data_IF_116135405710
#
_entry.id   IF_116135405710
#
_cell.length_a   1.000
_cell.length_b   1.000
_cell.length_c   1.000
_cell.angle_alpha   90.00
_cell.angle_beta   90.00
_cell.angle_gamma   90.00
#
_symmetry.space_group_name_H-M   'P 1'
#
loop_
_entity.id
_entity.type
_entity.pdbx_description
1 polymer ?
#
# COMPACT_ATOMS: atom_id res chain seq x y z
N UNK A 1 -23.12 -6.11 19.48
CA UNK A 1 -21.68 -6.72 20.12
C UNK A 1 -22.04 -7.65 19.51
N UNK A 2 -20.39 -8.40 19.01
CA UNK A 2 -19.88 -9.14 17.88
C UNK A 2 -19.54 -10.59 19.66
N UNK A 3 -20.28 -11.99 19.56
CA UNK A 3 -20.24 -12.81 20.61
C UNK A 3 -18.83 -13.65 19.51
N UNK A 4 -18.90 -14.52 20.27
CA UNK A 4 -18.24 -15.71 20.25
C UNK A 4 -18.46 -16.62 18.80
N UNK A 5 -19.47 -16.98 18.93
CA UNK A 5 -20.29 -17.57 17.62
C UNK A 5 -19.89 -17.06 16.57
N UNK A 6 -19.54 -15.86 16.13
CA UNK A 6 -19.51 -14.29 15.10
C UNK A 6 -18.27 -15.24 14.49
N UNK A 7 -17.38 -15.53 15.46
CA UNK A 7 -15.80 -15.36 14.85
C UNK A 7 -16.01 -15.91 13.51
N UNK A 8 -16.71 -16.77 13.12
CA UNK A 8 -16.30 -17.56 11.54
C UNK A 8 -17.02 -16.43 10.61
N UNK A 9 -18.08 -15.16 10.70
CA UNK A 9 -18.85 -14.58 10.12
C UNK A 9 -17.78 -13.60 10.34
N UNK A 10 -16.75 -13.33 11.33
CA UNK A 10 -15.53 -12.14 11.21
C UNK A 10 -14.58 -12.53 10.04
N UNK A 11 -14.51 -11.90 9.00
CA UNK A 11 -12.86 -12.07 8.13
C UNK A 11 -12.32 -10.86 8.97
N UNK A 12 -10.91 -11.12 9.03
CA UNK A 12 -9.79 -10.09 9.26
C UNK A 12 -8.86 -10.36 8.09
N UNK A 13 -9.12 -9.72 7.21
CA UNK A 13 -7.91 -9.64 5.74
C UNK A 13 -6.69 -8.97 6.76
N UNK A 14 -5.52 -9.57 5.97
CA UNK A 14 -4.28 -9.22 6.33
C UNK A 14 -4.07 -7.99 5.32
N UNK A 15 -4.15 -6.54 5.68
CA UNK A 15 -3.36 -5.50 4.98
C UNK A 15 -1.86 -4.99 4.75
N UNK A 16 -1.31 -5.64 3.55
CA UNK A 16 0.08 -4.92 3.60
C UNK A 16 -0.08 -3.34 2.88
N UNK A 17 0.43 -2.42 3.59
CA UNK A 17 1.20 -1.42 3.59
C UNK A 17 2.11 -1.02 3.08
N UNK A 18 2.41 0.09 2.07
CA UNK A 18 3.59 0.87 1.93
C UNK A 18 3.17 2.44 0.90
N UNK A 19 4.44 2.94 0.83
CA UNK A 19 4.46 4.42 0.59
C UNK A 19 5.30 4.68 -0.39
N UNK A 20 5.25 5.77 -1.01
CA UNK A 20 6.66 6.24 -1.81
C UNK A 20 6.08 7.92 -2.17
N UNK A 21 7.37 8.30 -2.41
CA UNK A 21 7.37 9.77 -2.91
C UNK A 21 8.02 10.54 -1.64
N UNK A 22 8.48 11.71 -1.62
CA UNK A 22 9.16 12.66 -0.81
C UNK A 22 8.55 13.47 -1.15
N UNK A 23 7.51 14.94 -0.56
CA UNK A 23 6.93 15.43 -0.30
C UNK A 23 7.92 16.87 -1.12
N UNK A 24 9.33 16.67 -0.22
CA UNK A 24 10.41 18.15 0.06
C UNK A 24 10.96 18.43 -1.38
N UNK A 25 10.53 17.98 -2.99
CA UNK A 25 11.33 17.62 -3.55
C UNK A 25 10.17 18.48 -5.03
N UNK A 26 10.46 19.34 -5.94
CA UNK A 26 9.94 19.54 -7.38
C UNK A 26 9.39 18.49 -7.52
N UNK A 27 10.89 17.84 -8.16
CA UNK A 27 10.85 16.51 -8.76
C UNK A 27 9.88 15.36 -8.37
N UNK A 28 9.58 15.50 -7.22
CA UNK A 28 8.94 14.14 -6.63
C UNK A 28 7.59 15.09 -6.21
N UNK A 29 6.95 15.46 -6.68
CA UNK A 29 5.58 16.36 -6.51
C UNK A 29 4.31 14.94 -6.26
N UNK A 30 4.25 13.88 -6.28
CA UNK A 30 3.45 12.93 -6.04
C UNK A 30 4.06 11.99 -5.37
N UNK A 31 3.00 12.01 -4.12
CA UNK A 31 3.23 11.13 -2.85
C UNK A 31 2.25 10.15 -3.12
N UNK A 32 2.42 9.13 -3.04
CA UNK A 32 1.48 7.60 -3.32
C UNK A 32 1.55 6.71 -1.62
N UNK A 33 0.21 6.39 -1.52
CA UNK A 33 0.09 5.43 -0.49
C UNK A 33 -0.62 4.51 -0.64
N UNK A 34 -0.29 2.77 -0.63
CA UNK A 34 -0.87 1.85 -1.26
C UNK A 34 -1.23 1.08 0.10
N UNK A 35 -2.21 -0.20 -0.74
CA UNK A 35 -2.14 -1.07 0.46
C UNK A 35 -2.60 -2.40 -0.53
N UNK A 36 -2.25 -3.43 -0.47
CA UNK A 36 -2.82 -4.75 -0.97
C UNK A 36 -3.38 -5.33 0.43
N UNK A 37 -5.19 -5.39 0.11
CA UNK A 37 -5.84 -6.07 0.94
C UNK A 37 -5.59 -8.05 0.47
N UNK A 38 -5.79 -8.92 1.66
CA UNK A 38 -5.61 -10.12 0.84
C UNK A 38 -5.73 -10.81 2.32
N UNK A 39 -6.87 -11.68 2.04
CA UNK A 39 -7.33 -12.84 2.77
C UNK A 39 -6.65 -14.39 3.77
N UNK A 40 -5.47 -14.49 2.40
CA UNK A 40 -4.64 -15.75 2.84
C UNK A 40 -3.29 -15.43 2.46
N UNK A 41 -2.83 -14.59 2.53
CA UNK A 41 -1.45 -14.22 2.19
C UNK A 41 -0.16 -15.39 1.91
N UNK A 42 -0.87 -16.32 3.09
CA UNK A 42 0.35 -17.35 2.78
C UNK A 42 0.28 -18.08 1.45
N UNK A 43 -0.60 -18.27 0.57
CA UNK A 43 -0.85 -18.83 -0.74
C UNK A 43 -0.47 -18.20 -2.12
N UNK A 44 -0.52 -16.81 -1.94
CA UNK A 44 0.25 -15.93 -2.45
C UNK A 44 1.42 -16.09 -2.27
N UNK A 45 2.13 -15.21 -0.91
CA UNK A 45 3.32 -15.53 -0.73
C UNK A 45 4.36 -16.84 -1.36
N UNK A 46 3.70 -18.21 -1.13
CA UNK A 46 4.23 -19.32 -2.01
C UNK A 46 4.47 -19.33 -3.01
N UNK A 47 3.21 -18.59 -3.71
CA UNK A 47 3.19 -18.64 -5.42
C UNK A 47 4.63 -17.74 -5.56
N UNK A 48 5.04 -16.64 -4.83
CA UNK A 48 5.78 -15.73 -5.24
C UNK A 48 6.92 -16.54 -4.69
N UNK A 49 7.18 -17.25 -3.88
CA UNK A 49 8.95 -17.74 -3.14
C UNK A 49 9.35 -18.70 -4.64
N UNK A 50 8.01 -19.82 -4.71
CA UNK A 50 8.32 -20.60 -5.83
C UNK A 50 8.51 -19.67 -7.40
N UNK A 51 8.31 -18.49 -7.47
CA UNK A 51 8.85 -17.77 -8.69
C UNK A 51 10.22 -17.19 -8.16
N UNK A 52 10.81 -16.89 -7.34
CA UNK A 52 12.02 -16.30 -6.49
C UNK A 52 12.80 -17.64 -6.98
N UNK A 53 12.28 -18.46 -6.40
CA UNK A 53 12.90 -19.90 -6.73
C UNK A 53 13.58 -20.34 -8.11
N UNK A 54 12.83 -20.14 -8.91
CA UNK A 54 12.82 -20.78 -10.57
C UNK A 54 13.82 -19.50 -10.66
N UNK A 55 13.66 -18.32 -10.84
CA UNK A 55 14.48 -17.20 -11.77
C UNK A 55 15.61 -16.99 -10.52
N UNK A 56 15.98 -17.74 -9.32
CA UNK A 56 17.18 -17.27 -8.37
C UNK A 56 17.20 -15.53 -7.85
N UNK A 57 15.66 -15.53 -8.00
CA UNK A 57 15.85 -13.88 -7.41
C UNK A 57 15.60 -13.58 -6.04
N UNK A 58 16.40 -13.03 -5.29
CA UNK A 58 16.45 -13.42 -4.08
C UNK A 58 16.89 -12.39 -3.38
N UNK A 59 16.86 -10.89 -4.23
CA UNK A 59 16.77 -9.40 -4.17
C UNK A 59 15.72 -8.96 -3.57
N UNK A 60 15.85 -7.55 -2.70
CA UNK A 60 14.84 -6.72 -2.64
C UNK A 60 14.26 -6.07 -3.99
N UNK A 61 13.07 -6.16 -3.98
CA UNK A 61 12.07 -4.95 -4.44
C UNK A 61 11.85 -3.84 -3.85
N UNK A 62 12.63 -2.93 -4.32
CA UNK A 62 12.32 -1.20 -3.68
C UNK A 62 11.72 -0.30 -4.53
N UNK A 63 10.95 0.67 -4.19
CA UNK A 63 11.09 1.83 -4.69
C UNK A 63 10.56 3.32 -4.02
N UNK A 64 10.90 3.40 -2.29
CA UNK A 64 11.10 4.47 -1.46
C UNK A 64 10.16 5.05 -1.10
N UNK A 65 10.04 5.78 0.09
CA UNK A 65 10.22 5.49 1.49
C UNK A 65 8.88 6.28 2.68
N UNK A 66 8.60 5.88 3.78
CA UNK A 66 7.36 6.70 4.21
C UNK A 66 7.19 7.88 4.81
N UNK A 67 5.57 8.34 4.67
CA UNK A 67 5.29 9.16 5.40
C UNK A 67 3.29 9.03 5.87
N UNK A 68 3.04 9.87 6.99
CA UNK A 68 1.88 9.59 7.60
C UNK A 68 0.60 10.63 7.05
N UNK A 69 -0.26 9.27 6.56
CA UNK A 69 -1.30 9.67 6.08
C UNK A 69 -2.23 8.22 5.82
N UNK A 70 -2.72 7.36 6.68
CA UNK A 70 -2.95 6.09 6.51
C UNK A 70 -4.62 6.01 6.29
N UNK A 71 -5.16 7.43 7.14
CA UNK A 71 -6.76 6.97 7.55
C UNK A 71 -7.80 7.43 6.54
N UNK A 72 -7.59 7.72 5.86
CA UNK A 72 -8.61 7.82 4.76
C UNK A 72 -9.27 6.89 4.21
N UNK A 73 -8.13 5.73 3.42
CA UNK A 73 -8.61 4.63 2.88
C UNK A 73 -9.22 3.43 4.24
N UNK A 74 -8.67 3.40 5.31
CA UNK A 74 -9.50 2.63 6.07
C UNK A 74 -10.83 2.70 6.32
N UNK A 75 -11.25 3.91 6.29
CA UNK A 75 -12.56 4.84 6.55
C UNK A 75 -13.36 3.66 5.40
N UNK A 76 -13.09 3.58 4.37
CA UNK A 76 -13.86 3.02 3.04
C UNK A 76 -14.18 1.57 3.40
N UNK A 77 -12.89 0.72 4.28
CA UNK A 77 -13.46 -0.46 4.37
C UNK A 77 -13.96 -1.16 5.20
N UNK A 78 -14.95 -1.26 5.01
CA UNK A 78 -16.33 -2.08 6.49
C UNK A 78 -15.77 -3.44 7.22
N UNK A 79 -14.73 -3.51 6.68
CA UNK A 79 -14.41 -4.90 7.39
C UNK A 79 -12.81 -4.87 8.70
N UNK A 80 -12.63 -5.83 9.54
CA UNK A 80 -12.16 -5.95 10.64
C UNK A 80 -10.69 -5.90 9.84
N UNK A 81 -9.49 -5.51 10.28
CA UNK A 81 -8.36 -5.37 9.44
C UNK A 81 -6.95 -5.47 10.59
N UNK A 82 -6.02 -6.70 10.19
CA UNK A 82 -4.90 -6.63 10.54
C UNK A 82 -3.48 -6.18 9.56
N UNK A 83 -3.48 -4.75 10.44
CA UNK A 83 -1.82 -4.24 8.83
C UNK A 83 -0.81 -4.78 9.25
N UNK A 84 0.06 -4.51 8.09
CA UNK A 84 1.83 -5.43 7.70
C UNK A 84 2.10 -4.13 7.10
N UNK A 85 3.01 -3.46 8.11
CA UNK A 85 3.66 -2.32 7.56
C UNK A 85 5.05 -2.38 7.57
N UNK A 86 5.94 -1.76 6.53
CA UNK A 86 7.37 -1.76 7.09
C UNK A 86 8.06 -1.32 7.96
N UNK A 87 9.49 -1.95 8.66
CA UNK A 87 10.13 -1.33 9.64
C UNK A 87 10.23 0.14 9.64
N UNK A 88 9.89 0.75 10.61
CA UNK A 88 10.47 2.38 10.85
C UNK A 88 10.91 2.41 12.72
N UNK A 89 12.24 2.83 12.58
CA UNK A 89 12.63 3.02 13.79
C UNK A 89 11.79 4.23 14.55
N UNK A 90 11.06 3.93 15.55
CA UNK A 90 10.74 5.00 16.33
C UNK A 90 10.95 5.21 17.69
N UNK A 91 11.32 6.37 18.45
CA UNK A 91 11.56 6.75 19.67
C UNK A 91 11.31 5.62 20.95
N UNK A 92 12.17 5.17 21.83
CA UNK A 92 11.31 3.97 22.70
C UNK A 92 10.30 4.23 23.14
N UNK A 93 9.92 5.38 23.33
CA UNK A 93 8.88 6.10 24.31
C UNK A 93 7.63 5.86 23.12
N UNK A 94 7.33 5.94 22.09
CA UNK A 94 6.52 5.69 21.39
C UNK A 94 6.51 4.20 20.99
N UNK A 95 5.06 3.74 21.51
CA UNK A 95 4.11 2.83 20.88
C UNK A 95 3.64 2.68 19.56
N UNK A 96 3.68 2.89 18.66
CA UNK A 96 3.81 2.97 18.08
C UNK A 96 2.34 2.71 17.53
N UNK A 97 2.76 1.29 17.31
CA UNK A 97 1.19 0.39 16.71
C UNK A 97 0.02 0.20 17.19
N UNK A 98 0.61 0.53 18.86
CA UNK A 98 -0.70 0.56 20.30
C UNK A 98 -1.42 1.96 19.87
N UNK A 99 -1.14 2.95 19.47
CA UNK A 99 -1.24 4.66 19.20
C UNK A 99 -1.82 4.44 18.13
N UNK A 100 -1.20 3.88 16.92
CA UNK A 100 -1.82 3.99 15.99
C UNK A 100 -2.94 2.93 15.96
N UNK A 101 -3.41 1.85 16.33
CA UNK A 101 -4.94 1.15 16.65
C UNK A 101 -5.79 2.12 17.01
N UNK A 102 -5.40 2.87 17.94
CA UNK A 102 -6.29 3.33 18.92
C UNK A 102 -6.72 4.35 18.11
N UNK A 103 -5.76 5.20 17.90
CA UNK A 103 -6.47 6.53 17.60
C UNK A 103 -7.38 6.27 15.78
N UNK A 104 -7.67 5.32 14.82
CA UNK A 104 -7.65 4.62 13.84
C UNK A 104 -9.34 4.28 14.65
N UNK A 105 -9.43 3.53 15.55
CA UNK A 105 -10.23 2.89 15.90
C UNK A 105 -11.05 4.21 16.62
N UNK A 106 -10.70 5.12 17.31
CA UNK A 106 -11.32 5.75 18.25
C UNK A 106 -12.03 7.39 17.10
N UNK A 107 -11.33 7.42 15.96
CA UNK A 107 -11.43 8.52 14.88
C UNK A 107 -13.18 7.53 14.20
N UNK A 108 -12.85 6.35 13.97
CA UNK A 108 -14.12 5.68 13.08
C UNK A 108 -14.84 5.32 14.36
N UNK A 109 -14.94 5.28 15.29
CA UNK A 109 -16.04 4.91 16.60
C UNK A 109 -16.35 3.25 16.47
N UNK A 110 -15.37 2.45 15.49
CA UNK A 110 -15.71 0.93 15.63
C UNK A 110 -14.61 0.21 15.60
N UNK A 111 -14.38 -0.94 15.95
CA UNK A 111 -13.35 -1.99 16.09
C UNK A 111 -13.25 -2.06 14.36
N UNK A 112 -12.00 -0.89 13.90
CA UNK A 112 -11.75 -1.53 12.52
C UNK A 112 -10.33 -2.38 12.08
N UNK A 113 -9.31 -1.54 13.24
CA UNK A 113 -8.37 -2.30 12.94
C UNK A 113 -8.13 -3.24 14.71
N UNK A 114 -7.91 -4.40 13.90
CA UNK A 114 -7.48 -5.93 15.09
C UNK A 114 -6.01 -5.37 15.37
N UNK A 115 -5.32 -5.57 14.52
CA UNK A 115 -3.79 -5.35 15.02
C UNK A 115 -2.89 -4.76 13.74
N UNK A 116 -1.49 -3.92 14.38
CA UNK A 116 -0.85 -3.77 13.45
C UNK A 116 0.68 -4.05 13.56
N UNK A 117 1.48 -4.41 12.78
CA UNK A 117 2.75 -4.92 13.10
C UNK A 117 3.49 -4.35 12.20
N UNK A 118 4.36 -4.20 12.59
CA UNK A 118 5.99 -3.76 11.58
C UNK A 118 7.01 -4.95 11.44
N UNK A 119 6.82 -4.96 10.20
CA UNK A 119 7.82 -5.75 9.67
C UNK A 119 8.70 -5.62 8.46
N UNK A 120 9.93 -6.60 8.89
CA UNK A 120 11.18 -6.18 7.64
C UNK A 120 10.57 -6.24 6.54
N UNK A 121 10.78 -5.25 5.14
CA UNK A 121 9.97 -5.56 3.64
C UNK A 121 10.88 -6.39 3.48
N UNK A 122 12.08 -6.84 3.58
CA UNK A 122 13.11 -7.63 3.05
C UNK A 122 12.15 -9.53 2.93
N UNK A 123 11.78 -9.61 4.34
CA UNK A 123 11.17 -10.53 4.55
C UNK A 123 9.87 -10.87 4.21
N UNK A 124 8.91 -10.11 3.64
CA UNK A 124 7.49 -10.03 3.25
C UNK A 124 7.66 -9.76 1.72
N UNK A 125 6.95 -10.04 0.95
CA UNK A 125 6.96 -10.70 -0.55
C UNK A 125 5.69 -9.49 -0.54
N UNK A 126 4.95 -9.26 -0.05
CA UNK A 126 3.37 -8.84 0.02
C UNK A 126 3.72 -7.39 0.34
N UNK A 127 4.39 -7.07 1.10
CA UNK A 127 4.78 -4.88 1.15
C UNK A 127 5.73 -4.70 0.04
N UNK A 128 6.88 -6.04 -0.96
CA UNK A 128 7.37 -5.79 -2.19
C UNK A 128 6.05 -5.53 -2.96
N UNK A 129 5.31 -6.05 -3.62
CA UNK A 129 3.95 -5.89 -3.86
C UNK A 129 3.68 -5.07 -4.07
N UNK A 130 3.47 -4.58 -3.00
CA UNK A 130 2.26 -3.25 -2.63
C UNK A 130 3.61 -1.51 -3.18
N UNK A 131 4.89 -1.90 -2.86
CA UNK A 131 5.67 -1.30 -3.43
C UNK A 131 6.02 -1.29 -5.08
N UNK A 132 5.52 -2.42 -5.46
CA UNK A 132 5.87 -2.41 -7.40
C UNK A 132 4.85 -1.77 -7.52
N UNK A 133 3.51 -2.02 -7.02
CA UNK A 133 1.82 -1.23 -7.51
C UNK A 133 1.77 0.56 -7.76
N UNK A 134 2.23 0.93 -6.59
CA UNK A 134 2.11 2.23 -6.21
C UNK A 134 3.77 2.88 -6.86
N UNK A 135 4.53 2.14 -7.10
CA UNK A 135 5.51 2.60 -7.87
C UNK A 135 5.05 2.88 -9.05
N UNK A 136 4.28 1.88 -10.14
CA UNK A 136 3.67 2.14 -10.92
C UNK A 136 2.87 3.02 -11.64
N UNK A 137 2.22 3.20 -10.45
CA UNK A 137 1.29 4.31 -10.48
C UNK A 137 2.03 5.45 -10.23
N UNK A 138 2.65 5.89 -9.22
CA UNK A 138 2.85 7.16 -9.35
C UNK A 138 4.14 7.37 -10.44
N UNK A 139 4.27 6.26 -11.21
CA UNK A 139 5.58 6.63 -12.18
C UNK A 139 4.35 7.15 -13.71
N UNK A 140 3.31 6.20 -13.57
CA UNK A 140 2.61 6.94 -14.99
C UNK A 140 2.08 8.24 -14.70
N UNK A 141 2.03 9.00 -13.36
CA UNK A 141 1.95 10.21 -13.07
C UNK A 141 3.20 11.25 -13.64
N UNK A 142 4.28 10.35 -12.94
CA UNK A 142 5.43 11.23 -13.35
C UNK A 142 5.65 11.09 -14.83
N UNK A 143 5.12 10.65 -15.68
CA UNK A 143 5.63 10.50 -17.08
C UNK A 143 4.51 11.56 -18.06
N UNK A 144 2.82 11.32 -17.27
CA UNK A 144 2.08 12.22 -18.29
C UNK A 144 2.79 13.70 -17.62
N UNK A 145 3.15 14.47 -16.68
CA UNK A 145 3.95 15.37 -16.39
C UNK A 145 5.32 15.49 -16.21
N UNK A 146 5.66 14.46 -17.90
CA UNK A 146 6.94 15.40 -17.93
C UNK A 146 8.00 15.11 -16.56
N UNK A 147 8.12 14.52 -15.76
CA UNK A 147 9.03 14.82 -14.83
C UNK A 147 10.65 14.04 -14.57
N UNK A 148 9.99 13.13 -15.82
CA UNK A 148 11.02 11.81 -15.88
C UNK A 148 10.99 11.16 -17.07
N UNK A 149 12.21 10.95 -17.69
CA UNK A 149 12.61 10.65 -19.32
C UNK A 149 12.28 9.28 -20.02
N UNK A 150 12.11 8.40 -18.65
CA UNK A 150 10.97 7.01 -19.27
C UNK A 150 11.93 6.26 -19.60
N UNK A 151 12.37 5.42 -18.01
CA UNK A 151 13.13 4.24 -18.28
C UNK A 151 12.22 3.21 -18.59
N UNK A 152 12.68 2.13 -20.02
CA UNK A 152 12.12 1.35 -20.57
C UNK A 152 11.71 0.16 -19.98
N UNK A 153 12.73 -0.63 -18.80
CA UNK A 153 11.91 -1.51 -18.25
C UNK A 153 11.12 -1.07 -16.97
N UNK A 154 10.53 0.27 -16.28
CA UNK A 154 9.75 0.69 -15.26
C UNK A 154 8.49 1.12 -16.43
N UNK A 155 8.47 0.90 -18.03
CA UNK A 155 7.81 1.74 -18.79
C UNK A 155 7.27 -0.13 -18.59
N UNK A 156 7.73 -1.55 -19.33
CA UNK A 156 7.41 -2.34 -19.46
C UNK A 156 6.21 -2.80 -18.41
N UNK A 157 6.62 -2.66 -17.31
CA UNK A 157 6.37 -3.11 -15.72
C UNK A 157 4.99 -2.37 -15.75
N UNK A 158 4.89 -1.24 -16.18
CA UNK A 158 3.67 -0.39 -15.91
C UNK A 158 2.80 -0.67 -16.94
N UNK A 159 2.97 -1.08 -18.38
CA UNK A 159 1.84 -1.38 -19.27
C UNK A 159 1.84 -2.86 -18.98
N UNK A 160 2.47 -3.89 -18.33
CA UNK A 160 2.06 -5.17 -17.98
C UNK A 160 0.73 -5.18 -17.04
N UNK A 161 1.01 -4.26 -16.03
CA UNK A 161 -0.02 -4.23 -14.87
C UNK A 161 -1.62 -3.52 -15.72
N UNK A 162 -1.27 -2.19 -16.83
CA UNK A 162 -2.08 -1.56 -17.35
C UNK A 162 -3.10 -2.72 -18.02
N UNK A 163 -2.01 -2.94 -18.43
CA UNK A 163 -2.71 -4.28 -19.71
C UNK A 163 -3.81 -5.72 -18.84
N UNK A 164 -3.31 -5.51 -17.47
CA UNK A 164 -4.08 -6.94 -16.72
C UNK A 164 -5.24 -6.39 -16.05
N UNK A 165 -4.68 -4.66 -16.07
CA UNK A 165 -6.24 -4.05 -15.17
C UNK A 165 -7.46 -3.57 -16.35
N UNK A 166 -7.04 -3.80 -17.80
CA UNK A 166 -7.35 -3.77 -19.10
C UNK A 166 -7.76 -1.89 -18.66
N UNK A 167 -6.87 -1.39 -18.74
CA UNK A 167 -7.02 0.23 -18.85
C UNK A 167 -5.62 0.81 -19.47
N UNK A 168 -5.81 1.71 -20.02
CA UNK A 168 -4.60 2.62 -20.70
C UNK A 168 -4.09 3.70 -19.74
N UNK A 169 -4.51 3.79 -19.15
CA UNK A 169 -3.74 4.83 -17.74
C UNK A 169 -4.61 4.66 -16.52
N UNK A 170 -3.38 4.76 -15.68
CA UNK A 170 -3.60 5.25 -14.03
C UNK A 170 -4.27 6.27 -13.52
N UNK A 171 -4.92 7.41 -14.37
CA UNK A 171 -5.16 9.21 -14.57
C UNK A 171 -6.25 9.05 -14.80
N UNK A 172 -7.09 9.51 -13.98
CA UNK A 172 -8.56 9.62 -13.98
C UNK A 172 -8.90 8.47 -13.30
N UNK A 173 -8.30 6.95 -12.72
CA UNK A 173 -8.94 5.70 -12.80
C UNK A 173 -9.46 5.90 -11.27
N UNK A 174 -10.70 5.95 -10.78
CA UNK A 174 -11.56 5.58 -9.81
C UNK A 174 -11.37 4.48 -8.73
N UNK A 175 -11.74 3.67 -9.68
CA UNK A 175 -12.69 2.09 -9.37
C UNK A 175 -12.30 1.57 -9.83
N UNK A 176 -11.69 -0.01 -9.84
CA UNK A 176 -11.75 -0.75 -10.86
C UNK A 176 -12.40 -2.02 -9.18
N UNK A 177 -12.84 -3.09 -10.42
CA UNK A 177 -13.54 -4.34 -9.52
C UNK A 177 -12.68 -4.76 -8.38
N UNK A 178 -11.06 -4.54 -8.55
CA UNK A 178 -10.14 -5.01 -7.58
C UNK A 178 -8.66 -3.94 -7.13
N UNK A 179 -9.00 -2.79 -8.45
CA UNK A 179 -7.61 -1.94 -8.20
C UNK A 179 -8.60 -0.39 -8.28
N UNK A 180 -8.08 0.06 -7.12
CA UNK A 180 -8.76 1.45 -6.69
C UNK A 180 -7.59 2.62 -6.37
N UNK A 181 -8.12 4.07 -7.39
CA UNK A 181 -6.67 4.87 -7.34
C UNK A 181 -7.81 5.93 -6.84
N UNK A 182 -7.35 6.58 -5.99
CA UNK A 182 -7.87 7.52 -4.90
C UNK A 182 -7.10 8.71 -5.50
N UNK A 183 -7.28 10.01 -5.78
CA UNK A 183 -6.38 11.21 -6.32
C UNK A 183 -7.13 12.77 -5.00
N UNK A 184 -5.89 12.82 -4.25
CA UNK A 184 -6.10 13.66 -3.37
C UNK A 184 -5.30 14.92 -4.14
N UNK A 185 -5.89 15.93 -4.28
CA UNK A 185 -5.14 17.11 -5.03
C UNK A 185 -4.91 18.33 -3.74
N UNK A 186 -3.78 18.25 -3.01
CA UNK A 186 -3.48 19.32 -1.40
C UNK A 186 -3.71 20.32 -2.67
N UNK A 187 -4.87 21.42 -2.33
CA UNK A 187 -4.70 22.70 -2.68
C UNK A 187 -3.75 23.38 -0.87
N UNK A 188 -2.41 23.98 -1.29
CA UNK A 188 -1.68 24.13 -0.69
C UNK A 188 -2.45 25.01 0.32
N UNK A 189 -1.90 25.74 1.25
CA UNK A 189 -2.22 27.12 1.77
C UNK A 189 -2.90 27.94 1.17
N UNK A 190 -4.29 28.74 1.25
CA UNK A 190 -3.99 29.45 0.59
C UNK A 190 -3.71 30.81 0.73
N UNK A 191 -2.76 31.24 -0.27
CA UNK A 191 -1.65 32.11 -0.14
C UNK A 191 -2.95 33.65 0.12
#
# INVERSE_FOLDING_TARGET
>A
MLDLSDYKKIRTPFVFFDETGSINDKANRYFCLGMVKCMQPYFLDQKIRLIREKYHFYDEIKWNTISKFKLKIVKEIDEVLTILADFITTPANIRFEVDVKHNINAELKRLSIAGIHRVDSKGVNLIQITDLFIGAVAYNYKLHDKLVRGDKNKISIMNYLLKKLDINTFIGVKKLKRFNIFEYKNKGPSS
#
